data_IF_276828686255
#
_entry.id   IF_276828686255
#
_cell.length_a   1.000
_cell.length_b   1.000
_cell.length_c   1.000
_cell.angle_alpha   90.00
_cell.angle_beta   90.00
_cell.angle_gamma   90.00
#
_symmetry.space_group_name_H-M   'P 1'
#
loop_
_entity.id
_entity.type
_entity.pdbx_description
1 polymer ?
#
# COMPACT_ATOMS: atom_id res chain seq x y z
N UNK A 1 -14.36 4.01 -28.09
CA UNK A 1 -14.21 3.83 -27.87
C UNK A 1 -13.95 3.60 -27.04
N UNK A 2 -13.96 3.80 -27.07
CA UNK A 2 -13.71 3.02 -26.18
C UNK A 2 -13.47 2.65 -25.24
N UNK A 3 -13.74 2.55 -25.04
CA UNK A 3 -13.16 2.16 -24.46
C UNK A 3 -13.34 2.06 -23.49
N UNK A 4 -13.19 1.47 -23.37
CA UNK A 4 -13.63 0.96 -22.42
C UNK A 4 -13.24 0.74 -22.07
N UNK A 5 -12.86 0.73 -21.60
CA UNK A 5 -12.85 1.15 -20.39
C UNK A 5 -12.37 -0.07 -19.34
N UNK A 6 -11.53 -0.31 -19.11
CA UNK A 6 -11.41 -1.19 -18.60
C UNK A 6 -11.77 -1.70 -17.01
N UNK A 7 -12.09 -2.61 -16.46
CA UNK A 7 -12.33 -2.74 -14.91
C UNK A 7 -11.51 -2.50 -13.98
N UNK A 8 -11.63 -1.80 -12.78
CA UNK A 8 -10.78 -1.51 -11.99
C UNK A 8 -10.31 -2.45 -11.06
N UNK A 9 -10.54 -3.57 -11.24
CA UNK A 9 -10.11 -5.26 -10.43
C UNK A 9 -9.27 -5.51 -11.29
N UNK A 10 -8.85 -5.25 -12.66
CA UNK A 10 -7.99 -5.76 -13.27
C UNK A 10 -6.82 -4.68 -13.66
N UNK A 11 -7.06 -3.47 -13.25
CA UNK A 11 -5.96 -2.43 -13.45
C UNK A 11 -5.04 -2.29 -12.29
N UNK A 12 -3.77 -2.44 -13.36
CA UNK A 12 -2.41 -3.25 -11.92
C UNK A 12 -2.39 -2.07 -11.18
N UNK A 13 -2.29 -0.35 -11.09
CA UNK A 13 -2.57 0.06 -10.55
C UNK A 13 -3.28 -0.34 -9.24
N UNK A 14 -4.59 -0.58 -9.18
CA UNK A 14 -5.68 -0.52 -8.28
C UNK A 14 -5.06 -2.10 -7.56
N UNK A 15 -4.49 -2.99 -8.37
CA UNK A 15 -4.10 -3.95 -7.72
C UNK A 15 -3.21 -3.80 -6.46
N UNK A 16 -1.94 -3.02 -7.30
CA UNK A 16 -0.70 -2.89 -6.08
C UNK A 16 -1.23 -2.09 -5.09
N UNK A 17 -2.20 -0.83 -5.33
CA UNK A 17 -3.04 0.06 -4.03
C UNK A 17 -3.25 -0.73 -3.13
N UNK A 18 -4.60 -2.35 -3.62
CA UNK A 18 -4.64 -2.93 -2.80
C UNK A 18 -4.28 -3.65 -1.96
N UNK A 19 -2.90 -4.26 -2.44
CA UNK A 19 -1.88 -5.08 -1.90
C UNK A 19 -1.14 -4.05 -0.49
N UNK A 20 -0.72 -3.09 -0.83
CA UNK A 20 -0.58 -1.91 -0.01
C UNK A 20 -1.17 -1.73 0.74
N UNK A 21 -2.43 -2.05 1.16
CA UNK A 21 -3.60 -1.72 2.34
C UNK A 21 -3.20 -3.08 2.56
N UNK A 22 -3.33 -3.89 2.10
CA UNK A 22 -3.07 -5.37 2.58
C UNK A 22 -2.03 -5.20 3.85
N UNK A 23 -0.75 -4.76 3.01
CA UNK A 23 0.36 -5.71 3.99
C UNK A 23 0.38 -4.38 5.22
N UNK A 24 0.03 -2.96 4.48
CA UNK A 24 0.08 -2.19 5.35
C UNK A 24 -0.64 -2.22 6.94
N UNK A 25 -1.80 -2.96 6.61
CA UNK A 25 -2.39 -3.34 7.94
C UNK A 25 -2.06 -4.82 8.37
N UNK A 26 -1.82 -4.98 7.83
CA UNK A 26 -0.87 -6.80 8.00
C UNK A 26 0.29 -6.16 9.60
N UNK A 27 0.93 -4.90 8.91
CA UNK A 27 2.14 -4.65 9.74
C UNK A 27 1.62 -4.08 10.40
N UNK A 28 0.73 -3.36 10.62
CA UNK A 28 -0.14 -2.23 11.54
C UNK A 28 -0.38 -3.18 12.95
N UNK A 29 -1.09 -4.14 12.53
CA UNK A 29 -1.57 -5.07 13.45
C UNK A 29 -0.99 -5.93 14.28
N UNK A 30 0.10 -6.37 13.54
CA UNK A 30 1.58 -7.24 13.89
C UNK A 30 2.35 -6.21 15.04
N UNK A 31 2.60 -4.70 14.72
CA UNK A 31 2.95 -4.28 15.82
C UNK A 31 2.26 -3.22 16.52
N UNK A 32 0.92 -3.36 16.71
CA UNK A 32 -0.01 -3.08 17.55
C UNK A 32 -0.52 -1.75 17.90
N UNK A 33 -0.42 -1.00 16.52
CA UNK A 33 -0.26 0.22 16.14
C UNK A 33 -1.80 1.07 15.96
N UNK A 34 -2.31 2.12 16.22
CA UNK A 34 -3.27 2.76 15.55
C UNK A 34 -2.81 3.36 14.33
N UNK A 35 -4.27 3.59 13.60
CA UNK A 35 -3.99 3.45 12.02
C UNK A 35 -2.75 5.19 12.25
N UNK A 36 -3.49 6.35 13.22
CA UNK A 36 -2.48 7.13 13.08
C UNK A 36 -0.96 7.04 13.40
N UNK A 37 -1.05 6.39 14.24
CA UNK A 37 0.31 5.89 14.63
C UNK A 37 1.22 5.20 13.59
N UNK A 38 0.41 4.38 12.82
CA UNK A 38 0.90 3.95 11.55
C UNK A 38 1.74 4.58 10.51
N UNK A 39 0.33 5.66 10.53
CA UNK A 39 0.24 7.03 9.24
C UNK A 39 2.00 7.69 9.39
N UNK A 40 2.15 7.89 11.19
CA UNK A 40 3.31 8.52 11.29
C UNK A 40 4.48 7.52 10.83
N UNK A 41 4.37 6.23 10.87
CA UNK A 41 5.58 5.97 11.02
C UNK A 41 6.14 5.79 9.51
N UNK A 42 5.00 5.59 8.84
CA UNK A 42 5.32 5.89 7.20
C UNK A 42 5.26 7.00 6.43
N UNK A 43 5.34 7.83 7.91
CA UNK A 43 5.45 9.96 7.19
C UNK A 43 4.54 9.97 5.91
N UNK A 44 3.48 9.48 6.04
CA UNK A 44 1.98 10.10 5.42
C UNK A 44 1.25 10.57 6.33
N UNK A 45 0.57 11.31 5.58
CA UNK A 45 -1.28 11.77 6.51
C UNK A 45 -1.93 10.97 6.98
N UNK A 46 -2.84 11.05 7.77
CA UNK A 46 -3.84 10.51 7.78
C UNK A 46 -4.80 9.69 6.91
N UNK A 47 -5.04 11.14 6.26
CA UNK A 47 -6.27 11.06 4.85
C UNK A 47 -5.29 10.17 3.98
N UNK A 48 -4.25 10.36 4.11
CA UNK A 48 -3.21 10.15 2.82
C UNK A 48 -3.72 8.20 3.21
N UNK A 49 -3.40 7.56 4.43
CA UNK A 49 -3.29 6.53 4.93
C UNK A 49 -4.41 5.67 4.54
N UNK A 50 -5.71 6.41 4.80
CA UNK A 50 -6.96 6.13 4.65
C UNK A 50 -7.44 5.95 3.49
N UNK A 51 -6.67 7.03 2.12
CA UNK A 51 -6.80 6.76 1.10
C UNK A 51 -6.11 5.61 0.31
N UNK A 52 -5.00 5.25 1.12
CA UNK A 52 -4.56 3.47 0.18
C UNK A 52 -5.49 2.96 0.57
N UNK A 53 -5.89 3.43 2.28
CA UNK A 53 -6.70 1.68 2.10
C UNK A 53 -8.38 1.93 1.72
N UNK A 54 -8.92 2.79 1.20
CA UNK A 54 -9.88 2.71 0.25
C UNK A 54 -10.08 2.98 -0.89
N UNK A 55 -8.78 3.02 -1.37
CA UNK A 55 -7.87 2.63 -2.71
C UNK A 55 -8.65 4.15 -3.76
N UNK A 56 -8.62 5.37 -2.68
CA UNK A 56 -8.17 6.33 -3.40
C UNK A 56 -6.79 7.19 -3.51
N UNK A 57 -6.09 7.13 -3.25
CA UNK A 57 -5.33 7.55 -3.14
C UNK A 57 -4.11 7.27 -4.39
N UNK A 58 -3.41 7.88 -4.67
CA UNK A 58 -2.32 7.62 -6.17
C UNK A 58 -1.13 7.56 -5.35
N UNK A 59 -0.23 6.89 -4.60
CA UNK A 59 1.18 7.44 -4.35
C UNK A 59 2.19 7.44 -5.24
N UNK A 60 3.29 8.22 -5.53
CA UNK A 60 3.80 8.26 -5.95
C UNK A 60 5.00 7.23 -6.17
N UNK A 61 5.80 6.92 -6.72
CA UNK A 61 6.86 6.02 -6.41
C UNK A 61 7.48 6.17 -5.03
N UNK A 62 7.95 7.45 -4.75
CA UNK A 62 8.82 7.93 -3.95
C UNK A 62 7.83 7.61 -2.84
N UNK A 63 7.07 7.95 -2.56
CA UNK A 63 5.81 7.39 -1.42
C UNK A 63 6.19 6.17 -0.82
N UNK A 64 5.98 5.51 -2.08
CA UNK A 64 5.98 3.46 -2.00
C UNK A 64 7.24 3.14 -1.40
N UNK A 65 8.32 3.88 -1.85
CA UNK A 65 9.61 3.59 -1.40
C UNK A 65 9.74 3.55 0.02
N UNK A 66 9.23 5.04 0.22
CA UNK A 66 9.60 5.33 1.58
C UNK A 66 8.50 4.22 2.64
N UNK A 67 7.35 4.30 2.34
CA UNK A 67 6.79 3.26 2.84
C UNK A 67 7.17 1.80 3.59
N UNK A 68 7.93 1.33 1.95
CA UNK A 68 8.83 0.06 2.16
C UNK A 68 9.84 0.20 2.88
N UNK A 69 10.95 0.81 3.29
CA UNK A 69 11.94 1.32 3.84
C UNK A 69 11.36 0.83 5.29
N UNK A 70 10.68 2.63 5.98
CA UNK A 70 10.05 2.67 7.15
C UNK A 70 9.04 1.43 7.61
N UNK A 71 8.90 0.56 6.85
CA UNK A 71 8.29 -0.54 7.81
C UNK A 71 9.04 -2.25 7.26
N UNK A 72 10.51 -1.61 6.42
CA UNK A 72 11.31 -2.39 6.40
C UNK A 72 10.34 -3.65 5.54
N UNK A 73 9.89 -4.16 5.21
CA UNK A 73 9.22 -4.47 3.87
C UNK A 73 9.54 -4.07 2.41
N UNK A 74 10.20 -5.92 2.00
CA UNK A 74 10.76 -5.40 0.74
C UNK A 74 9.53 -4.95 -0.41
N UNK A 75 10.03 -3.91 -1.21
CA UNK A 75 9.55 -3.45 -1.60
C UNK A 75 8.59 -4.27 -2.66
N UNK A 76 8.99 -5.15 -3.40
CA UNK A 76 8.17 -6.13 -4.06
C UNK A 76 7.22 -6.92 -3.07
N UNK A 77 7.19 -7.18 -2.04
CA UNK A 77 6.21 -7.76 -1.12
C UNK A 77 5.07 -6.65 -0.69
N UNK A 78 5.61 -4.76 -0.68
CA UNK A 78 4.61 -4.04 -0.64
C UNK A 78 3.63 -4.01 -1.67
N UNK A 79 4.27 -4.19 -3.02
CA UNK A 79 3.98 -3.76 -3.96
C UNK A 79 2.85 -5.24 -4.60
N UNK A 80 3.30 -6.60 -4.20
CA UNK A 80 2.67 -7.71 -4.59
C UNK A 80 1.98 -8.73 -3.78
N UNK A 81 1.95 -8.17 -2.62
CA UNK A 81 1.23 -8.68 -1.63
C UNK A 81 1.66 -9.94 -1.12
N UNK A 82 2.60 -10.45 -1.52
CA UNK A 82 3.18 -11.83 -1.27
C UNK A 82 4.79 -11.89 -0.81
N UNK A 83 5.09 -12.40 0.01
CA UNK A 83 6.35 -12.39 0.73
C UNK A 83 7.21 -12.98 -0.68
N UNK A 84 8.41 -12.18 -0.84
CA UNK A 84 9.51 -12.68 -2.06
C UNK A 84 10.17 -13.81 -0.99
N UNK A 85 10.10 -15.31 -1.37
CA UNK A 85 11.13 -15.84 -0.42
C UNK A 85 12.04 -16.81 -0.91
N UNK A 86 11.64 -17.49 -0.60
CA UNK A 86 12.26 -17.76 -0.52
C UNK A 86 12.61 -18.31 -0.38
N UNK A 87 12.45 -18.56 -0.64
CA UNK A 87 13.12 -18.95 -0.12
C UNK A 87 13.06 -19.46 -0.04
#
# INVERSE_FOLDING_TARGET
>A
MTSKRKKPDTDLGTMILRNMATVMEREREKRGLAKKDMARLCEITNPYYFGILNGTANPSLQVITRISTNLKVPLQELMMGVKSSDN
#
